data_IF_989761991922
#
_entry.id   IF_989761991922
#
_cell.length_a   1.000
_cell.length_b   1.000
_cell.length_c   1.000
_cell.angle_alpha   90.00
_cell.angle_beta   90.00
_cell.angle_gamma   90.00
#
_symmetry.space_group_name_H-M   'P 1'
#
loop_
_entity.id
_entity.type
_entity.pdbx_description
1 polymer ?
#
# COMPACT_ATOMS: atom_id res chain seq x y z
N UNK A 1 -8.61 -12.85 2.73
CA UNK A 1 -9.13 -13.65 2.99
C UNK A 1 -9.95 -12.38 4.29
N UNK A 2 -11.90 -12.81 4.08
CA UNK A 2 -12.64 -12.56 5.19
C UNK A 2 -12.75 -13.64 6.11
N UNK A 3 -12.78 -13.36 7.26
CA UNK A 3 -13.09 -13.84 8.39
C UNK A 3 -14.28 -13.93 9.19
N UNK A 4 -14.67 -12.84 9.46
CA UNK A 4 -16.07 -12.45 9.79
C UNK A 4 -16.60 -11.38 9.16
N UNK A 5 -17.97 -11.31 9.25
CA UNK A 5 -19.09 -9.91 9.01
C UNK A 5 -20.03 -9.66 10.17
N UNK A 6 -20.13 -8.45 11.02
CA UNK A 6 -20.98 -8.15 12.03
C UNK A 6 -22.15 -6.89 11.40
N UNK A 7 -23.26 -7.51 11.86
CA UNK A 7 -24.54 -6.42 11.86
C UNK A 7 -24.50 -5.46 12.75
N UNK A 8 -24.78 -4.17 12.13
CA UNK A 8 -25.30 -2.92 13.62
C UNK A 8 -26.25 -4.38 14.32
N UNK A 9 -26.36 -3.67 15.49
CA UNK A 9 -27.28 -4.82 16.43
C UNK A 9 -28.70 -3.89 16.82
N UNK A 10 -28.33 -1.91 16.03
CA UNK A 10 -29.11 -0.94 16.32
C UNK A 10 -28.89 0.29 15.43
N UNK A 11 -29.61 1.10 15.20
CA UNK A 11 -29.08 2.37 14.48
C UNK A 11 -28.31 2.84 15.30
N UNK A 12 -27.17 3.76 13.80
CA UNK A 12 -26.04 4.52 14.26
C UNK A 12 -25.92 6.01 13.44
N UNK A 13 -24.91 6.44 13.64
CA UNK A 13 -25.65 7.65 12.84
C UNK A 13 -24.69 7.96 11.34
N UNK A 14 -24.29 6.65 10.96
CA UNK A 14 -24.15 6.32 9.54
C UNK A 14 -24.79 5.44 8.98
N UNK A 15 -26.06 5.01 9.54
CA UNK A 15 -26.20 3.71 8.80
C UNK A 15 -27.83 2.93 10.10
N UNK A 16 -28.56 1.82 9.78
CA UNK A 16 -29.38 1.85 10.40
C UNK A 16 -29.30 -0.35 11.24
N UNK A 17 -29.98 -0.55 11.91
CA UNK A 17 -30.01 -2.01 12.37
C UNK A 17 -29.77 -2.95 11.39
N UNK A 18 -29.07 -4.33 11.29
CA UNK A 18 -28.76 -4.95 9.86
C UNK A 18 -27.86 -4.54 9.20
N UNK A 19 -27.48 -3.37 9.00
CA UNK A 19 -26.65 -3.38 7.96
C UNK A 19 -25.16 -3.39 8.30
N UNK A 20 -24.41 -4.25 7.72
CA UNK A 20 -23.07 -4.41 7.96
C UNK A 20 -22.02 -3.40 8.59
N UNK A 21 -21.65 -3.51 10.19
CA UNK A 21 -20.93 -2.79 10.44
C UNK A 21 -19.11 -2.42 10.44
N UNK A 22 -19.23 -4.06 10.75
CA UNK A 22 -17.90 -4.34 10.51
C UNK A 22 -17.66 -5.46 10.09
N UNK A 23 -16.43 -5.56 9.10
CA UNK A 23 -15.58 -6.84 8.30
C UNK A 23 -14.69 -7.10 9.13
N UNK A 24 -14.07 -8.27 9.52
CA UNK A 24 -12.58 -8.66 9.66
C UNK A 24 -12.09 -9.63 8.65
N UNK A 25 -10.97 -9.11 7.77
CA UNK A 25 -9.98 -9.67 6.88
C UNK A 25 -8.65 -9.54 7.49
N UNK A 26 -7.85 -10.39 6.25
CA UNK A 26 -6.03 -10.29 6.48
C UNK A 26 -5.92 -9.41 4.86
N UNK A 27 -5.11 -8.71 5.39
CA UNK A 27 -3.77 -8.30 3.99
C UNK A 27 -2.35 -8.29 4.63
N UNK A 28 -2.22 -9.43 3.66
CA UNK A 28 -0.35 -9.64 3.46
C UNK A 28 -0.18 -10.22 5.15
N UNK A 29 -1.45 -11.31 5.55
CA UNK A 29 -0.43 -11.93 6.87
C UNK A 29 -1.47 -11.13 8.07
N UNK A 30 -1.56 -9.31 7.84
CA UNK A 30 -2.35 -8.54 8.97
C UNK A 30 -3.68 -8.82 9.30
N UNK A 31 -3.92 -9.11 10.59
CA UNK A 31 -5.67 -9.21 10.70
C UNK A 31 -6.04 -7.31 10.79
N UNK A 32 -7.19 -7.43 10.12
CA UNK A 32 -7.85 -5.97 9.98
C UNK A 32 -9.19 -5.80 10.54
N UNK A 33 -9.66 -4.79 10.69
CA UNK A 33 -11.21 -4.42 10.91
C UNK A 33 -11.85 -3.30 10.28
N UNK A 34 -12.10 -3.57 8.93
CA UNK A 34 -12.88 -2.48 7.95
C UNK A 34 -14.52 -2.23 9.20
N UNK A 35 -14.38 -0.82 9.22
CA UNK A 35 -15.78 -0.22 10.09
C UNK A 35 -16.13 0.70 9.08
N UNK A 36 -17.78 0.09 8.90
CA UNK A 36 -19.00 1.08 7.87
C UNK A 36 -18.94 2.26 8.86
N UNK A 37 -18.21 3.44 8.86
CA UNK A 37 -18.50 4.82 9.42
C UNK A 37 -18.73 5.58 9.11
N UNK A 38 -19.37 5.53 7.48
CA UNK A 38 -19.51 6.88 7.09
C UNK A 38 -18.19 7.69 6.79
N UNK A 39 -18.85 8.78 5.83
CA UNK A 39 -17.82 9.61 4.99
C UNK A 39 -16.86 10.73 5.73
N UNK A 40 -17.38 10.60 7.23
CA UNK A 40 -16.57 11.66 8.26
C UNK A 40 -15.34 11.64 8.17
N UNK A 41 -14.76 10.70 8.20
CA UNK A 41 -13.13 10.70 8.11
C UNK A 41 -12.44 9.86 6.89
N UNK A 42 -11.15 10.49 6.22
CA UNK A 42 -10.62 10.02 5.36
C UNK A 42 -9.27 9.70 5.39
N UNK A 43 -9.00 8.92 5.15
CA UNK A 43 -7.47 7.94 4.93
C UNK A 43 -6.65 9.12 4.01
N UNK A 44 -5.36 9.06 4.88
CA UNK A 44 -4.18 10.28 3.73
C UNK A 44 -3.08 9.37 4.14
N UNK A 45 -1.96 9.81 3.82
CA UNK A 45 -0.71 9.02 3.39
C UNK A 45 0.04 9.10 4.57
N UNK A 46 -0.64 9.47 5.37
CA UNK A 46 -0.02 9.38 6.80
C UNK A 46 -0.12 7.37 7.72
N UNK A 47 -1.17 7.03 6.82
CA UNK A 47 -1.43 5.79 7.31
C UNK A 47 -0.85 4.67 5.52
N UNK A 48 0.34 3.61 5.38
CA UNK A 48 0.10 3.10 4.56
C UNK A 48 0.48 1.59 4.43
N UNK A 49 -0.14 0.40 4.08
CA UNK A 49 0.41 -0.57 3.61
C UNK A 49 1.62 -1.28 2.67
N UNK A 50 2.83 -1.31 3.36
CA UNK A 50 3.79 -2.14 2.06
C UNK A 50 3.73 -3.50 1.75
N UNK A 51 3.89 -3.60 1.03
CA UNK A 51 3.81 -4.68 0.15
C UNK A 51 5.04 -5.38 -0.03
N UNK A 52 6.06 -5.58 0.37
CA UNK A 52 7.38 -6.41 -0.05
C UNK A 52 7.44 -7.16 -1.30
N UNK A 53 8.17 -7.17 -2.12
CA UNK A 53 8.43 -8.51 -3.33
C UNK A 53 9.60 -8.51 -3.42
N UNK A 54 9.21 -9.92 -3.90
CA UNK A 54 10.80 -10.62 -4.44
C UNK A 54 11.41 -9.95 -5.57
N UNK A 55 10.96 -10.15 -7.04
CA UNK A 55 11.35 -9.82 -7.88
C UNK A 55 10.12 -9.05 -8.67
N UNK A 56 10.36 -8.13 -10.30
CA UNK A 56 9.58 -7.76 -10.67
C UNK A 56 8.26 -8.27 -11.05
N UNK A 57 7.93 -9.51 -11.13
CA UNK A 57 6.93 -10.18 -11.59
C UNK A 57 6.23 -10.02 -10.51
N UNK A 58 6.37 -10.49 -9.42
CA UNK A 58 5.63 -9.96 -8.21
C UNK A 58 5.06 -8.62 -8.14
N UNK A 59 6.00 -7.59 -8.26
CA UNK A 59 5.91 -6.06 -8.15
C UNK A 59 4.89 -5.47 -9.48
N UNK A 60 4.80 -6.33 -10.43
CA UNK A 60 4.10 -6.10 -11.37
C UNK A 60 2.91 -6.83 -11.22
N UNK A 61 2.45 -8.29 -10.89
CA UNK A 61 1.35 -8.92 -10.26
C UNK A 61 0.23 -8.36 -9.62
N UNK A 62 0.88 -7.47 -8.44
CA UNK A 62 0.25 -6.56 -7.87
C UNK A 62 -0.72 -5.45 -8.44
N UNK A 63 -0.46 -5.56 -9.83
CA UNK A 63 -2.13 -4.14 -10.65
C UNK A 63 -1.75 -2.97 -10.09
N UNK A 64 -0.99 -2.60 -8.98
CA UNK A 64 -0.99 -1.30 -7.88
C UNK A 64 0.21 0.07 -8.04
N UNK A 65 0.29 1.16 -8.38
CA UNK A 65 1.15 2.24 -8.64
C UNK A 65 2.19 1.76 -7.39
N UNK A 66 3.63 1.24 -7.94
CA UNK A 66 4.62 0.36 -7.21
C UNK A 66 5.52 1.48 -6.52
N UNK A 67 5.46 2.82 -6.69
CA UNK A 67 5.76 4.21 -6.08
C UNK A 67 5.29 4.77 -5.04
N UNK A 68 5.68 5.53 -4.40
CA UNK A 68 4.81 6.96 -3.65
C UNK A 68 4.31 7.70 -4.52
N UNK A 69 5.47 8.34 -5.53
CA UNK A 69 5.33 9.25 -6.85
C UNK A 69 3.76 8.62 -7.78
N UNK A 70 3.91 7.27 -7.77
CA UNK A 70 2.99 7.12 -9.15
C UNK A 70 1.68 6.73 -7.98
N UNK A 71 1.64 6.08 -6.59
CA UNK A 71 0.44 6.16 -5.82
C UNK A 71 -0.05 7.88 -5.88
N UNK A 72 0.98 8.76 -6.38
CA UNK A 72 0.22 10.41 -5.68
C UNK A 72 -0.38 10.94 -7.40
N UNK A 73 -0.10 10.25 -8.03
CA UNK A 73 -0.07 10.41 -9.91
C UNK A 73 -1.54 9.64 -10.09
N UNK A 74 -1.27 8.43 -9.73
CA UNK A 74 -2.87 7.54 -9.67
C UNK A 74 -3.83 8.45 -8.32
N UNK A 75 -3.64 8.94 -7.41
CA UNK A 75 -4.57 9.46 -6.82
C UNK A 75 -4.61 10.70 -7.11
N UNK A 76 -4.48 11.28 -7.71
CA UNK A 76 -4.17 13.17 -9.29
C UNK A 76 -5.30 12.79 -10.27
N UNK A 77 -5.12 11.54 -10.84
CA UNK A 77 -5.59 11.09 -11.67
C UNK A 77 -6.66 10.16 -11.43
N UNK A 78 -7.27 9.99 -10.64
CA UNK A 78 -8.78 9.18 -9.55
C UNK A 78 -8.25 8.03 -10.02
N UNK A 79 -7.45 6.97 -9.69
CA UNK A 79 -6.88 5.44 -9.12
C UNK A 79 -7.10 5.90 -7.94
N UNK A 80 -8.11 6.01 -6.93
CA UNK A 80 -8.10 5.69 -5.46
C UNK A 80 -8.90 4.42 -5.56
N UNK A 81 -7.58 3.30 -5.36
CA UNK A 81 -8.13 2.42 -5.10
C UNK A 81 -8.56 2.48 -3.66
N UNK A 82 -10.10 2.40 -3.24
CA UNK A 82 -10.77 2.33 -2.26
C UNK A 82 -10.49 3.18 -0.89
N UNK A 83 -9.77 4.14 -1.33
CA UNK A 83 -9.21 5.30 -0.40
C UNK A 83 -7.98 4.80 0.73
N UNK A 84 -7.38 3.95 0.08
CA UNK A 84 -5.88 3.50 1.41
C UNK A 84 -4.71 3.73 0.27
N UNK A 85 -3.62 3.83 1.25
CA UNK A 85 -2.36 4.09 0.92
C UNK A 85 -1.76 2.82 0.55
N UNK A 86 -0.83 2.50 -0.24
CA UNK A 86 -0.18 1.30 -0.61
C UNK A 86 1.19 1.53 -1.26
N UNK A 87 2.30 1.24 -0.80
CA UNK A 87 3.24 0.84 -0.86
C UNK A 87 3.78 -0.30 -1.58
N UNK A 88 4.52 -0.36 -2.77
CA UNK A 88 4.84 -1.86 -3.08
C UNK A 88 6.73 -1.77 -3.28
N UNK A 89 7.25 -2.26 -2.99
CA UNK A 89 8.70 -1.95 -2.15
C UNK A 89 9.30 -3.22 -2.64
N UNK A 90 10.19 -3.14 -3.46
CA UNK A 90 10.99 -4.99 -3.56
C UNK A 90 12.12 -5.06 -2.96
N UNK A 91 12.12 -6.15 -1.84
CA UNK A 91 13.35 -6.24 -0.36
C UNK A 91 14.32 -5.57 -1.04
N UNK A 92 14.87 -5.50 -1.59
CA UNK A 92 16.57 -5.34 -2.40
C UNK A 92 16.49 -3.61 -2.12
N UNK A 93 15.75 -2.90 -2.47
CA UNK A 93 15.28 -1.37 -2.15
C UNK A 93 15.51 -1.70 -0.78
N UNK A 94 14.42 -2.12 -0.16
CA UNK A 94 14.46 -1.81 1.36
C UNK A 94 15.94 -2.05 2.22
N UNK A 95 16.42 -3.49 1.77
CA UNK A 95 17.24 -3.27 2.30
C UNK A 95 18.79 -2.82 2.08
N UNK A 96 18.97 -2.14 1.07
CA UNK A 96 19.62 -0.77 0.89
C UNK A 96 20.04 0.36 1.35
N UNK A 97 18.41 0.71 1.55
CA UNK A 97 17.86 1.89 2.59
C UNK A 97 18.52 1.67 3.59
N UNK A 98 18.35 0.42 4.26
CA UNK A 98 18.61 -0.09 5.93
C UNK A 98 20.07 -0.33 6.23
N UNK A 99 20.99 -0.54 4.91
CA UNK A 99 22.46 -0.92 5.14
C UNK A 99 23.30 0.73 5.15
N UNK A 100 22.44 1.60 4.75
CA UNK A 100 23.10 3.10 4.59
C UNK A 100 24.33 3.24 3.36
N UNK A 101 25.01 4.20 3.38
CA UNK A 101 25.94 5.05 2.96
C UNK A 101 25.48 5.17 1.23
N UNK A 102 27.04 4.79 0.88
CA UNK A 102 26.83 5.41 -1.01
C UNK A 102 25.64 4.40 -1.71
N UNK A 103 25.62 3.24 -1.49
CA UNK A 103 24.10 1.90 -1.63
C UNK A 103 23.19 2.64 -1.72
N UNK A 104 22.64 3.07 -0.59
CA UNK A 104 21.52 3.48 -0.24
C UNK A 104 20.89 4.94 -0.92
N UNK A 105 22.12 5.90 -1.30
CA UNK A 105 22.16 7.05 -1.82
C UNK A 105 21.63 6.98 -3.27
N UNK A 106 22.30 5.70 -3.63
CA UNK A 106 22.48 5.71 -5.65
C UNK A 106 20.77 4.88 -5.37
N UNK A 107 20.57 3.80 -4.55
CA UNK A 107 19.30 3.03 -4.96
C UNK A 107 18.09 4.17 -4.65
N UNK A 108 18.07 4.86 -3.18
CA UNK A 108 16.92 6.16 -3.15
C UNK A 108 17.42 6.61 -4.57
N UNK A 109 18.08 7.81 -4.86
CA UNK A 109 18.33 8.73 -6.33
C UNK A 109 17.31 7.63 -7.27
N UNK A 110 18.03 6.42 -7.58
CA UNK A 110 17.21 5.76 -8.73
C UNK A 110 15.76 5.40 -8.88
N UNK A 111 15.75 5.16 -7.08
CA UNK A 111 14.29 5.10 -6.91
C UNK A 111 13.24 6.59 -7.24
N UNK A 112 13.57 7.84 -6.84
CA UNK A 112 13.04 8.70 -7.07
C UNK A 112 12.62 9.06 -8.01
N UNK A 113 13.55 8.85 -9.56
CA UNK A 113 12.80 8.85 -11.05
C UNK A 113 11.87 8.09 -11.33
N UNK A 114 11.82 6.76 -10.49
CA UNK A 114 11.02 5.89 -10.86
C UNK A 114 9.19 6.06 -10.78
N UNK A 115 8.55 6.24 -11.90
CA UNK A 115 7.03 5.90 -11.82
C UNK A 115 6.29 4.54 -11.33
N UNK A 116 7.27 3.42 -12.43
CA UNK A 116 6.98 2.00 -11.68
C UNK A 116 8.82 1.47 -11.47
N UNK A 117 7.93 0.70 -10.07
CA UNK A 117 9.29 0.52 -9.63
C UNK A 117 10.15 -0.57 -10.47
N UNK A 118 11.26 -0.57 -10.95
CA UNK A 118 12.13 -1.42 -11.73
C UNK A 118 13.30 -1.94 -11.02
N UNK A 119 12.83 -3.01 -10.49
CA UNK A 119 13.72 -4.41 -9.79
C UNK A 119 15.84 -4.31 -10.33
N UNK A 120 15.72 -4.58 -11.50
CA UNK A 120 16.78 -4.68 -11.90
C UNK A 120 17.22 -3.54 -12.08
N UNK A 121 16.88 -1.94 -12.25
CA UNK A 121 17.42 -0.72 -12.13
C UNK A 121 17.81 -0.56 -11.10
N UNK A 122 17.52 -1.15 -9.59
CA UNK A 122 17.44 -0.22 -8.90
C UNK A 122 18.71 -1.40 -8.02
N UNK A 123 18.76 -2.76 -8.44
CA UNK A 123 20.05 -3.25 -8.35
C UNK A 123 21.38 -3.30 -8.79
N UNK A 124 21.01 -2.43 -10.25
CA UNK A 124 22.11 -2.02 -10.80
C UNK A 124 22.53 -0.82 -10.21
N UNK A 125 21.54 -0.08 -10.05
CA UNK A 125 22.43 1.08 -9.18
C UNK A 125 22.78 0.54 -7.54
N UNK A 126 22.50 -0.04 -7.17
CA UNK A 126 22.85 -0.60 -5.58
C UNK A 126 24.51 -1.09 -5.75
N UNK A 127 24.98 -1.65 -7.19
CA UNK A 127 26.19 -2.12 -7.64
C UNK A 127 27.27 -1.41 -7.55
N UNK A 128 26.71 0.31 -8.29
CA UNK A 128 27.36 1.27 -8.61
C UNK A 128 28.11 1.13 -10.28
#
# INVERSE_FOLDING_TARGET
MVSAVHRASGNYPSGKKGDVLTVEFTVAGIPCLGLNGGPTFKHNEAFSVQIATDDQEETDATGMPSSEMAARRARAAGAKTRGLSWQITPRGLTEALAAGGDEAKRAFEAMMTMKKINVAAIEAARRG
#
